data_IF_226859453320
#
_entry.id   IF_226859453320
#
_cell.length_a   1.000
_cell.length_b   1.000
_cell.length_c   1.000
_cell.angle_alpha   90.00
_cell.angle_beta   90.00
_cell.angle_gamma   90.00
#
_symmetry.space_group_name_H-M   'P 1'
#
loop_
_entity.id
_entity.type
_entity.pdbx_description
1 polymer ?
#
# COMPACT_ATOMS: atom_id res chain seq x y z
N UNK A 1 -9.76 0.85 -33.63
CA UNK A 1 -10.67 -0.59 -32.54
C UNK A 1 -9.64 -1.64 -32.48
N UNK A 2 -9.09 -2.03 -33.25
CA UNK A 2 -7.88 -3.47 -33.10
C UNK A 2 -6.97 -3.13 -32.46
N UNK A 3 -6.47 -1.76 -32.18
CA UNK A 3 -4.88 -1.54 -31.43
C UNK A 3 -5.56 -1.46 -30.20
N UNK A 4 -6.99 -1.29 -29.19
CA UNK A 4 -7.65 -1.25 -27.77
C UNK A 4 -7.82 -2.62 -27.31
N UNK A 5 -8.10 -3.31 -28.30
CA UNK A 5 -8.00 -5.31 -27.92
C UNK A 5 -6.79 -5.41 -27.95
N UNK A 6 -6.00 -5.05 -28.94
CA UNK A 6 -4.33 -5.48 -28.51
C UNK A 6 -4.01 -5.30 -26.65
N UNK A 7 -3.85 -3.93 -27.03
CA UNK A 7 -4.20 -3.23 -25.59
C UNK A 7 -4.55 -4.55 -24.53
N UNK A 8 -5.63 -4.33 -24.45
CA UNK A 8 -6.76 -4.58 -23.41
C UNK A 8 -6.01 -6.56 -23.18
N UNK A 9 -5.61 -7.18 -24.39
CA UNK A 9 -4.91 -8.43 -24.02
C UNK A 9 -3.61 -8.32 -23.49
N UNK A 10 -2.47 -7.52 -24.07
CA UNK A 10 -1.34 -7.39 -23.65
C UNK A 10 -1.47 -6.75 -21.96
N UNK A 11 -2.22 -6.46 -21.57
CA UNK A 11 -2.83 -6.12 -19.96
C UNK A 11 -3.33 -7.31 -18.85
N UNK A 12 -3.71 -7.97 -19.88
CA UNK A 12 -4.36 -9.05 -19.82
C UNK A 12 -3.24 -9.62 -19.13
N UNK A 13 -2.09 -10.16 -20.51
CA UNK A 13 -1.59 -11.06 -20.16
C UNK A 13 0.15 -10.45 -18.85
N UNK A 14 0.08 -9.14 -19.10
CA UNK A 14 0.93 -8.81 -18.09
C UNK A 14 0.49 -9.30 -16.46
N UNK A 15 -0.84 -8.81 -16.30
CA UNK A 15 -1.14 -9.07 -14.67
C UNK A 15 -1.26 -10.53 -14.67
N UNK A 16 -0.48 -11.27 -15.48
CA UNK A 16 -1.00 -12.97 -15.83
C UNK A 16 0.69 -13.63 -15.43
N UNK A 17 1.42 -13.05 -15.97
CA UNK A 17 2.44 -13.21 -15.91
C UNK A 17 3.33 -13.53 -14.22
N UNK A 18 2.89 -12.70 -13.46
CA UNK A 18 2.98 -12.59 -12.14
C UNK A 18 3.17 -13.68 -10.90
N UNK A 19 1.95 -14.58 -11.37
CA UNK A 19 1.18 -15.63 -11.07
C UNK A 19 2.02 -17.06 -11.74
N UNK A 20 2.90 -16.56 -12.46
CA UNK A 20 3.70 -17.82 -13.23
C UNK A 20 5.03 -17.79 -12.76
N UNK A 21 5.52 -16.57 -11.81
CA UNK A 21 6.56 -16.62 -11.35
C UNK A 21 6.92 -17.74 -10.08
N UNK A 22 7.80 -18.00 -9.92
CA UNK A 22 8.22 -18.53 -8.60
C UNK A 22 9.88 -18.21 -7.69
N UNK A 23 10.42 -18.21 -6.84
CA UNK A 23 11.28 -18.14 -6.25
C UNK A 23 12.05 -18.99 -5.97
N UNK A 24 13.63 -19.27 -6.19
CA UNK A 24 14.14 -20.23 -5.48
C UNK A 24 14.28 -20.30 -4.09
N UNK A 25 15.04 -21.79 -3.66
CA UNK A 25 15.40 -21.38 -2.24
C UNK A 25 16.14 -20.46 -2.05
N UNK A 26 17.28 -20.42 -2.42
CA UNK A 26 18.63 -19.55 -2.27
C UNK A 26 17.98 -17.92 -1.61
N UNK A 27 16.56 -17.67 -1.68
CA UNK A 27 15.99 -16.25 -1.38
C UNK A 27 15.80 -16.53 -0.15
N UNK A 28 15.95 -17.86 0.92
CA UNK A 28 15.70 -18.41 2.35
C UNK A 28 15.26 -17.44 2.91
N UNK A 29 15.94 -16.35 3.32
CA UNK A 29 16.12 -14.89 4.49
C UNK A 29 15.44 -13.74 4.09
N UNK A 30 15.08 -13.62 2.84
CA UNK A 30 14.35 -12.17 2.20
C UNK A 30 13.10 -13.18 1.53
N UNK A 31 12.70 -14.43 1.25
CA UNK A 31 11.68 -14.97 0.22
C UNK A 31 10.98 -14.26 0.42
N UNK A 32 10.17 -13.78 1.74
CA UNK A 32 8.67 -13.33 2.15
C UNK A 32 8.79 -11.53 1.48
N UNK A 33 9.85 -11.49 1.72
CA UNK A 33 10.04 -9.97 1.18
C UNK A 33 9.93 -10.16 -0.19
N UNK A 34 10.88 -10.29 -0.94
CA UNK A 34 11.05 -10.45 -2.91
C UNK A 34 9.57 -11.11 -2.77
N UNK A 35 8.57 -12.20 -2.32
CA UNK A 35 7.66 -12.51 -2.31
C UNK A 35 6.27 -11.62 -2.75
N UNK A 36 6.32 -10.65 -1.66
CA UNK A 36 5.69 -9.54 -1.50
C UNK A 36 5.76 -8.74 -2.36
N UNK A 37 6.91 -8.38 -2.33
CA UNK A 37 7.18 -7.24 -3.82
C UNK A 37 6.62 -7.64 -5.40
N UNK A 38 6.26 -8.46 -5.43
CA UNK A 38 5.81 -9.39 -6.72
C UNK A 38 4.81 -8.66 -6.55
N UNK A 39 3.89 -9.55 -5.47
CA UNK A 39 2.51 -9.12 -5.26
C UNK A 39 2.10 -7.33 -5.28
N UNK A 40 3.18 -6.64 -4.71
CA UNK A 40 3.17 -5.10 -4.87
C UNK A 40 2.99 -4.51 -6.22
N UNK A 41 4.04 -5.34 -6.93
CA UNK A 41 4.14 -4.54 -8.11
C UNK A 41 2.93 -5.33 -9.00
N UNK A 42 2.35 -6.50 -8.95
CA UNK A 42 0.97 -7.02 -9.71
C UNK A 42 -0.19 -5.95 -9.48
N UNK A 43 -0.27 -5.53 -7.62
CA UNK A 43 -1.33 -4.54 -7.39
C UNK A 43 -1.51 -3.35 -8.17
N UNK A 44 0.26 -3.27 -8.20
CA UNK A 44 0.31 -1.44 -9.03
C UNK A 44 -0.25 -1.21 -10.35
N UNK A 45 0.12 -2.83 -10.89
CA UNK A 45 -0.48 -2.39 -12.35
C UNK A 45 -1.70 -3.15 -12.20
N UNK A 46 -2.33 -3.75 -11.46
CA UNK A 46 -3.96 -3.63 -11.90
C UNK A 46 -4.75 -2.19 -10.97
N UNK A 47 -3.66 -1.67 -10.87
CA UNK A 47 -4.35 -0.39 -10.17
C UNK A 47 -4.58 0.66 -10.78
N UNK A 48 -3.49 0.18 -12.04
CA UNK A 48 -3.33 1.29 -13.24
C UNK A 48 -4.81 0.73 -14.27
N UNK A 49 -4.79 -0.53 -14.39
CA UNK A 49 -6.19 -1.10 -15.45
C UNK A 49 -7.49 -0.57 -14.77
N UNK A 50 -7.47 -0.94 -13.33
CA UNK A 50 -8.57 -0.12 -12.63
C UNK A 50 -8.82 1.09 -13.39
N UNK A 51 -8.13 2.58 -12.98
CA UNK A 51 -7.99 3.93 -13.08
C UNK A 51 -8.56 4.27 -14.89
N UNK A 52 -8.17 3.24 -15.41
CA UNK A 52 -8.03 3.46 -17.03
C UNK A 52 -9.16 2.82 -17.76
N UNK A 53 -10.03 1.95 -16.55
CA UNK A 53 -11.54 1.56 -16.99
C UNK A 53 -10.77 -0.37 -17.83
N UNK A 54 -9.60 -0.28 -18.35
CA UNK A 54 -9.00 -1.27 -19.14
C UNK A 54 -9.71 -2.83 -18.78
N UNK A 55 -9.75 -2.99 -17.76
CA UNK A 55 -10.24 -4.11 -16.91
C UNK A 55 -11.98 -4.43 -17.39
N UNK A 56 -12.92 -3.62 -17.93
CA UNK A 56 -14.09 -2.84 -18.11
C UNK A 56 -13.99 -3.35 -19.31
N UNK A 57 -13.49 -2.94 -20.18
CA UNK A 57 -13.56 -3.04 -21.83
C UNK A 57 -13.99 -4.60 -22.20
N UNK A 58 -13.20 -5.34 -21.58
CA UNK A 58 -13.58 -7.16 -21.98
C UNK A 58 -15.27 -7.56 -21.61
N UNK A 59 -16.06 -6.63 -20.96
CA UNK A 59 -17.64 -6.82 -20.37
C UNK A 59 -18.55 -6.16 -21.22
N UNK A 60 -17.83 -4.88 -21.30
CA UNK A 60 -19.10 -3.96 -21.81
C UNK A 60 -18.53 -3.20 -22.50
N UNK A 61 -18.28 -3.07 -23.93
CA UNK A 61 -17.22 -2.62 -25.54
C UNK A 61 -17.93 -0.89 -25.55
N UNK A 62 -18.19 -0.02 -24.54
CA UNK A 62 -19.06 1.17 -24.24
C UNK A 62 -18.18 2.53 -23.51
N UNK A 63 -16.98 2.19 -23.30
CA UNK A 63 -16.31 3.25 -22.73
C UNK A 63 -15.32 3.77 -23.73
N UNK A 64 -15.07 4.45 -24.74
CA UNK A 64 -14.20 5.00 -25.18
C UNK A 64 -13.18 6.30 -24.55
N UNK A 65 -12.37 5.70 -24.49
CA UNK A 65 -10.98 6.47 -24.15
C UNK A 65 -10.67 7.37 -25.12
N UNK A 66 -11.48 8.64 -24.78
CA UNK A 66 -11.04 10.38 -25.79
C UNK A 66 -9.86 10.10 -26.22
N UNK A 67 -8.81 9.92 -26.32
CA UNK A 67 -7.36 9.99 -26.09
C UNK A 67 -6.64 8.59 -27.16
N UNK A 68 -6.93 8.50 -28.61
CA UNK A 68 -6.16 7.37 -29.33
C UNK A 68 -4.69 7.29 -29.03
N UNK A 69 -4.01 8.31 -28.48
CA UNK A 69 -2.43 8.58 -28.29
C UNK A 69 -1.97 8.05 -26.96
N UNK A 70 -3.34 8.01 -26.31
CA UNK A 70 -2.67 7.28 -24.55
C UNK A 70 -2.32 5.55 -25.17
N UNK A 71 -3.41 5.20 -26.26
CA UNK A 71 -3.72 3.65 -26.60
C UNK A 71 -2.46 2.56 -27.25
N UNK A 72 -1.71 3.97 -27.62
CA UNK A 72 -0.28 3.17 -28.31
C UNK A 72 0.93 2.98 -27.89
N UNK A 73 1.30 4.22 -27.12
CA UNK A 73 2.14 4.17 -25.96
C UNK A 73 1.89 3.40 -24.80
N UNK A 74 0.44 2.83 -24.24
CA UNK A 74 0.19 2.00 -23.07
C UNK A 74 0.46 0.75 -24.11
N UNK A 75 0.15 0.71 -24.93
CA UNK A 75 0.45 -0.73 -25.83
C UNK A 75 2.15 -1.06 -25.66
N UNK A 76 2.56 0.09 -26.16
CA UNK A 76 4.12 -0.73 -26.35
C UNK A 76 5.16 -0.20 -24.96
N UNK A 77 4.75 0.09 -23.74
CA UNK A 77 4.79 -0.13 -22.55
C UNK A 77 4.50 -1.23 -21.84
N UNK A 78 3.38 -1.82 -22.26
CA UNK A 78 2.79 -3.46 -21.68
C UNK A 78 3.68 -4.58 -22.97
N UNK A 79 4.39 -4.23 -24.06
CA UNK A 79 4.73 -4.83 -24.49
C UNK A 79 6.21 -4.93 -24.03
N UNK A 80 7.17 -4.00 -23.57
CA UNK A 80 8.11 -3.91 -22.97
C UNK A 80 8.08 -4.75 -22.02
N UNK A 81 6.92 -4.49 -21.17
CA UNK A 81 6.56 -5.50 -19.83
C UNK A 81 6.80 -7.02 -20.36
N UNK A 82 6.17 -7.33 -21.16
CA UNK A 82 5.86 -8.38 -21.57
C UNK A 82 7.54 -8.77 -22.00
N UNK A 83 8.57 -8.29 -22.48
CA UNK A 83 9.54 -8.45 -23.24
C UNK A 83 10.69 -9.20 -22.06
N UNK A 84 10.49 -7.64 -21.60
CA UNK A 84 10.97 -8.00 -20.06
C UNK A 84 11.01 -9.26 -18.75
N UNK A 85 9.62 -9.43 -19.16
CA UNK A 85 9.17 -10.85 -18.49
C UNK A 85 9.82 -12.31 -19.62
N UNK A 86 10.19 -12.10 -20.71
CA UNK A 86 10.37 -13.33 -21.13
C UNK A 86 11.66 -13.41 -21.16
N UNK A 87 12.51 -12.21 -21.31
CA UNK A 87 14.18 -12.11 -21.20
C UNK A 87 14.20 -12.81 -19.86
N UNK A 88 13.34 -12.16 -18.53
CA UNK A 88 13.99 -12.81 -17.35
C UNK A 88 13.01 -14.46 -17.46
N UNK A 89 12.37 -14.59 -17.96
CA UNK A 89 12.16 -16.33 -17.74
C UNK A 89 13.14 -17.19 -18.54
N UNK A 90 14.12 -16.77 -20.21
CA UNK A 90 14.99 -17.22 -20.44
C UNK A 90 15.74 -17.12 -19.74
N UNK A 91 16.63 -16.10 -18.96
CA UNK A 91 17.75 -15.85 -17.84
C UNK A 91 17.59 -16.80 -17.21
N UNK A 92 16.52 -16.94 -16.59
CA UNK A 92 16.33 -17.96 -15.38
C UNK A 92 16.21 -19.65 -16.16
N UNK A 93 15.70 -20.03 -17.10
CA UNK A 93 15.83 -21.13 -17.61
C UNK A 93 17.24 -21.42 -18.22
N UNK A 94 18.24 -20.51 -18.29
CA UNK A 94 19.35 -20.59 -18.85
C UNK A 94 20.28 -21.18 -17.37
N UNK A 95 19.79 -20.44 -15.94
CA UNK A 95 20.34 -20.68 -15.13
C UNK A 95 19.93 -22.09 -14.15
N UNK A 96 18.87 -22.85 -14.68
CA UNK A 96 18.38 -23.84 -14.09
C UNK A 96 19.37 -24.84 -13.65
N UNK A 97 19.43 -25.15 -12.36
CA UNK A 97 20.78 -26.31 -11.96
C UNK A 97 20.36 -27.57 -12.77
N UNK A 98 21.68 -28.22 -12.87
CA UNK A 98 21.67 -29.28 -13.34
C UNK A 98 20.56 -30.39 -12.66
N UNK A 99 19.41 -31.23 -12.57
CA UNK A 99 19.01 -32.57 -12.33
C UNK A 99 19.28 -32.69 -10.47
N UNK A 100 19.75 -31.71 -9.69
CA UNK A 100 19.11 -31.82 -8.27
C UNK A 100 18.17 -31.43 -7.33
N UNK A 101 16.99 -32.09 -8.14
CA UNK A 101 15.65 -31.29 -8.24
C UNK A 101 15.12 -31.32 -6.42
N UNK A 102 16.16 -32.00 -5.29
CA UNK A 102 15.01 -31.89 -4.16
C UNK A 102 15.71 -31.15 -3.01
N UNK A 103 16.70 -30.15 -3.26
CA UNK A 103 17.16 -28.81 -2.23
C UNK A 103 16.97 -27.81 -3.12
N UNK A 104 16.81 -27.43 -4.28
CA UNK A 104 16.45 -26.23 -5.14
C UNK A 104 15.18 -26.06 -5.67
N UNK A 105 13.98 -26.86 -5.10
CA UNK A 105 12.66 -26.84 -5.33
C UNK A 105 12.15 -25.54 -5.13
N UNK A 106 11.35 -24.77 -5.81
CA UNK A 106 11.14 -23.63 -5.92
C UNK A 106 10.32 -23.74 -4.22
N UNK A 107 10.29 -22.29 -3.17
CA UNK A 107 9.22 -22.11 -2.01
C UNK A 107 7.92 -22.02 -2.41
N UNK A 108 7.29 -22.94 -1.97
CA UNK A 108 5.67 -22.58 -1.93
C UNK A 108 5.77 -21.04 -0.95
N UNK A 109 4.92 -19.81 -1.36
CA UNK A 109 4.87 -18.73 -0.66
C UNK A 109 3.62 -19.08 0.10
N UNK A 110 2.77 -19.92 0.21
CA UNK A 110 2.20 -20.12 1.54
C UNK A 110 2.45 -20.89 2.62
N UNK A 111 3.24 -22.06 2.49
CA UNK A 111 3.82 -22.47 3.33
C UNK A 111 5.21 -22.06 4.22
N UNK A 112 5.88 -20.85 3.31
CA UNK A 112 7.28 -20.50 3.64
C UNK A 112 7.40 -19.09 4.34
N UNK A 113 6.37 -18.45 4.41
CA UNK A 113 6.24 -17.08 4.63
C UNK A 113 6.02 -16.97 6.26
N UNK A 114 6.28 -15.97 6.92
CA UNK A 114 5.43 -16.26 8.44
C UNK A 114 4.79 -15.60 8.79
N UNK A 115 3.56 -16.04 9.47
CA UNK A 115 1.88 -15.34 10.06
C UNK A 115 1.82 -13.59 9.96
N UNK A 116 2.96 -12.96 10.39
CA UNK A 116 2.51 -11.30 10.30
C UNK A 116 3.03 -11.20 8.90
N UNK A 117 3.45 -11.64 7.94
CA UNK A 117 3.62 -11.34 6.39
C UNK A 117 2.54 -12.21 5.55
N UNK A 118 2.06 -13.12 5.89
CA UNK A 118 0.87 -13.66 5.76
C UNK A 118 -0.16 -13.23 5.44
N UNK A 119 -0.54 -12.56 6.60
CA UNK A 119 -1.80 -11.75 6.92
C UNK A 119 -1.34 -10.28 5.75
N UNK A 120 -0.07 -10.10 5.20
CA UNK A 120 0.10 -9.16 4.55
C UNK A 120 -0.26 -9.27 3.16
N UNK A 121 0.30 -10.37 2.62
CA UNK A 121 -0.15 -11.00 1.74
C UNK A 121 -1.45 -11.60 1.11
N UNK A 122 -1.52 -11.75 2.09
CA UNK A 122 -3.59 -12.31 2.16
C UNK A 122 -4.03 -11.17 1.57
N UNK A 123 -3.78 -9.92 2.58
CA UNK A 123 -4.84 -8.59 2.24
C UNK A 123 -4.28 -7.96 0.62
N UNK A 124 -2.90 -7.71 0.33
CA UNK A 124 -2.69 -7.25 -0.85
C UNK A 124 -2.86 -8.70 -1.86
N UNK A 125 -3.43 -9.69 -1.98
CA UNK A 125 -3.99 -10.29 -2.79
C UNK A 125 -5.98 -10.20 -2.72
N UNK A 126 -6.13 -9.71 -1.48
CA UNK A 126 -7.71 -9.45 -1.57
C UNK A 126 -7.69 -8.60 -2.68
N UNK A 127 -6.95 -7.27 -2.24
CA UNK A 127 -7.12 -6.39 -3.12
C UNK A 127 -7.11 -6.49 -4.67
N UNK A 128 -5.95 -7.38 -4.94
CA UNK A 128 -5.75 -7.57 -6.37
C UNK A 128 -6.64 -8.77 -6.77
N UNK A 129 -7.73 -9.30 -6.27
CA UNK A 129 -8.87 -10.49 -6.38
C UNK A 129 -10.15 -9.49 -6.90
N UNK A 130 -10.16 -7.88 -5.82
CA UNK A 130 -11.49 -7.10 -6.02
C UNK A 130 -10.76 -6.08 -7.22
N UNK A 131 -9.51 -5.65 -7.69
CA UNK A 131 -9.36 -5.09 -8.71
C UNK A 131 -9.71 -5.81 -10.16
N UNK A 132 -9.11 -7.16 -10.03
CA UNK A 132 -9.02 -7.89 -11.24
C UNK A 132 -10.43 -8.38 -11.56
N UNK A 133 -11.15 -8.63 -12.95
CA UNK A 133 -11.65 -9.76 -13.32
C UNK A 133 -11.62 -11.09 -13.24
N UNK A 134 -12.45 -12.09 -12.88
CA UNK A 134 -12.19 -13.37 -12.71
C UNK A 134 -11.78 -13.95 -14.02
N UNK A 135 -11.44 -13.65 -15.17
CA UNK A 135 -10.56 -13.95 -16.08
C UNK A 135 -8.90 -14.15 -16.03
N UNK A 136 -8.86 -12.88 -15.35
CA UNK A 136 -7.12 -12.69 -14.63
C UNK A 136 -6.93 -13.63 -13.32
N UNK A 137 -7.80 -14.61 -12.74
CA UNK A 137 -7.80 -15.67 -11.73
C UNK A 137 -7.26 -17.24 -12.59
N UNK A 138 -6.89 -16.89 -14.00
CA UNK A 138 -6.89 -18.50 -14.21
C UNK A 138 -5.68 -18.99 -13.99
N UNK A 139 -6.22 -19.93 -12.82
CA UNK A 139 -5.89 -21.59 -12.56
C UNK A 139 -3.76 -21.34 -12.56
N UNK A 140 -3.49 -21.32 -12.06
CA UNK A 140 -2.09 -21.93 -11.06
C UNK A 140 -1.49 -22.87 -12.03
N UNK A 141 -0.48 -22.12 -12.74
CA UNK A 141 0.48 -23.31 -13.29
C UNK A 141 1.63 -22.60 -13.06
N UNK A 142 2.58 -22.45 -12.75
CA UNK A 142 3.87 -21.79 -12.04
C UNK A 142 4.52 -22.62 -13.14
N UNK A 143 5.53 -21.16 -14.27
CA UNK A 143 6.22 -21.90 -15.64
C UNK A 143 8.06 -21.92 -14.90
N UNK A 144 8.33 -21.26 -14.05
CA UNK A 144 9.38 -20.94 -13.83
C UNK A 144 10.09 -20.13 -12.46
N UNK A 145 11.35 -20.07 -12.27
CA UNK A 145 11.13 -19.71 -11.18
C UNK A 145 13.00 -18.82 -11.46
N UNK A 146 12.84 -17.35 -10.36
CA UNK A 146 14.06 -16.91 -10.14
C UNK A 146 15.04 -17.68 -9.35
N UNK A 147 16.82 -18.13 -9.58
CA UNK A 147 17.48 -18.52 -8.77
C UNK A 147 18.34 -17.57 -7.94
N UNK A 148 18.58 -16.19 -8.59
CA UNK A 148 19.39 -15.41 -8.12
C UNK A 148 18.80 -14.03 -7.54
N UNK A 149 18.92 -13.37 -6.47
CA UNK A 149 18.38 -12.03 -6.11
C UNK A 149 18.75 -11.30 -6.83
N UNK A 150 19.79 -11.16 -7.30
CA UNK A 150 20.11 -9.53 -8.15
C UNK A 150 19.93 -10.10 -9.35
N UNK A 151 19.44 -11.23 -10.45
CA UNK A 151 18.07 -10.89 -11.46
C UNK A 151 16.94 -10.83 -10.98
N UNK A 152 16.36 -10.86 -10.19
CA UNK A 152 15.04 -10.63 -9.43
C UNK A 152 15.00 -9.40 -8.90
N UNK A 153 15.91 -8.16 -8.61
CA UNK A 153 16.30 -7.19 -8.67
C UNK A 153 15.86 -6.63 -9.27
N UNK A 154 16.73 -6.79 -10.15
CA UNK A 154 16.86 -6.21 -11.86
C UNK A 154 15.98 -5.92 -12.40
N UNK A 155 14.43 -7.54 -12.49
CA UNK A 155 14.07 -7.45 -13.13
C UNK A 155 12.39 -6.84 -12.18
N UNK A 156 12.54 -6.41 -11.27
CA UNK A 156 11.72 -5.31 -9.97
C UNK A 156 12.00 -3.93 -10.64
N UNK A 157 13.41 -3.79 -10.63
CA UNK A 157 13.72 -2.06 -10.78
C UNK A 157 12.94 -2.00 -12.19
N UNK A 158 13.05 -2.71 -13.20
CA UNK A 158 13.33 -2.91 -14.77
C UNK A 158 11.44 -2.35 -14.82
N UNK A 159 10.87 -3.26 -14.56
CA UNK A 159 9.45 -3.30 -14.33
C UNK A 159 8.25 -2.01 -13.59
N UNK A 160 9.25 -2.05 -12.81
CA UNK A 160 8.57 -0.62 -11.65
C UNK A 160 9.13 0.48 -12.39
N UNK A 161 9.99 0.65 -13.36
CA UNK A 161 10.13 1.88 -14.26
C UNK A 161 9.15 1.82 -15.35
N UNK A 162 8.86 0.91 -16.20
CA UNK A 162 7.97 0.63 -16.73
C UNK A 162 6.73 1.01 -16.55
N UNK A 163 6.42 0.34 -15.29
CA UNK A 163 4.90 0.93 -14.47
C UNK A 163 5.04 2.53 -13.99
N UNK A 164 6.43 3.28 -13.94
CA UNK A 164 5.90 4.68 -13.77
C UNK A 164 5.72 5.03 -14.49
N UNK A 165 6.10 4.77 -16.17
CA UNK A 165 6.01 5.27 -17.90
C UNK A 165 4.33 5.38 -17.55
N UNK A 166 4.02 4.09 -17.63
CA UNK A 166 2.28 3.73 -17.90
C UNK A 166 1.60 4.77 -17.02
N UNK A 167 1.99 4.86 -15.87
CA UNK A 167 1.54 6.16 -14.68
C UNK A 167 1.59 7.50 -15.21
N UNK A 168 2.43 7.84 -15.84
CA UNK A 168 2.80 8.82 -16.59
C UNK A 168 2.43 9.63 -17.32
N UNK A 169 1.22 8.65 -18.28
CA UNK A 169 0.77 8.82 -19.59
C UNK A 169 -0.37 9.11 -18.54
N UNK A 170 -0.97 9.01 -17.42
CA UNK A 170 -2.24 9.18 -17.09
C UNK A 170 -2.51 11.03 -16.62
N UNK A 171 -4.23 11.14 -16.96
CA UNK A 171 -4.12 12.85 -16.70
C UNK A 171 -3.94 12.76 -15.13
N UNK A 172 -4.27 13.69 -14.47
CA UNK A 172 -3.44 14.07 -13.03
C UNK A 172 -5.26 13.57 -12.15
N UNK A 173 -6.16 13.68 -12.72
CA UNK A 173 -7.28 13.35 -12.18
C UNK A 173 -7.25 11.55 -11.99
N UNK A 174 -7.06 11.39 -13.10
CA UNK A 174 -6.61 9.67 -12.95
C UNK A 174 -5.31 9.20 -11.95
N UNK A 175 -4.12 10.20 -11.86
CA UNK A 175 -3.00 10.07 -10.84
C UNK A 175 -3.54 10.16 -9.49
N UNK A 176 -4.97 11.24 -9.06
CA UNK A 176 -5.40 11.14 -7.53
C UNK A 176 -5.84 9.74 -7.63
N UNK A 177 -6.95 9.39 -8.60
CA UNK A 177 -7.62 8.11 -8.53
C UNK A 177 -6.98 6.97 -8.03
N UNK A 178 -5.54 6.70 -8.61
CA UNK A 178 -4.25 5.92 -8.14
C UNK A 178 -4.19 5.75 -6.70
N UNK A 179 -3.58 7.35 -6.52
CA UNK A 179 -3.38 7.59 -4.97
C UNK A 179 -4.37 7.36 -4.03
N UNK A 180 -5.62 7.33 -4.23
CA UNK A 180 -6.39 6.89 -3.30
C UNK A 180 -6.66 5.81 -3.23
N UNK A 181 -7.10 4.72 -4.62
CA UNK A 181 -7.09 3.15 -4.26
C UNK A 181 -6.04 2.78 -3.51
N UNK A 182 -4.57 3.34 -3.57
CA UNK A 182 -3.99 2.96 -2.55
C UNK A 182 -3.66 3.30 -1.35
N UNK A 183 -4.25 4.22 -1.20
CA UNK A 183 -5.04 4.81 0.47
C UNK A 183 -5.81 3.36 1.04
N UNK A 184 -6.99 3.54 -0.08
CA UNK A 184 -8.04 1.98 0.35
C UNK A 184 -7.69 0.61 0.33
N UNK A 185 -5.95 0.41 -0.42
CA UNK A 185 -5.32 -1.13 -0.04
C UNK A 185 -5.08 -1.24 1.46
N UNK A 186 -4.23 0.32 1.70
CA UNK A 186 -3.68 0.59 3.30
C UNK A 186 -4.68 0.40 4.09
N UNK A 187 -5.86 0.11 3.85
CA UNK A 187 -6.81 0.75 5.22
C UNK A 187 -7.15 -1.31 6.03
N UNK A 188 -7.12 -0.82 7.37
CA UNK A 188 -7.39 -1.69 7.88
C UNK A 188 -6.01 -2.43 8.33
N UNK A 189 -5.01 -2.34 7.54
CA UNK A 189 -3.53 -2.53 8.38
C UNK A 189 -3.27 -2.25 9.69
N UNK A 190 -2.71 -3.16 10.23
CA UNK A 190 -2.45 -2.54 11.52
C UNK A 190 -0.99 -2.30 11.77
N UNK A 191 -0.41 -1.39 12.90
CA UNK A 191 0.83 -1.12 12.39
C UNK A 191 2.09 -1.54 12.49
N UNK A 192 2.46 -2.80 12.90
CA UNK A 192 3.49 -3.93 12.52
C UNK A 192 3.76 -4.13 10.99
N UNK A 193 1.74 -4.65 10.24
CA UNK A 193 1.90 -4.76 8.94
C UNK A 193 2.29 -3.79 7.73
N UNK A 194 2.30 -1.95 8.54
CA UNK A 194 2.42 -1.21 7.71
C UNK A 194 3.91 -0.63 7.66
N UNK A 195 4.45 -0.94 9.15
CA UNK A 195 6.13 -0.81 9.35
C UNK A 195 6.54 -1.87 8.23
N UNK A 196 6.43 -2.80 8.24
CA UNK A 196 6.80 -4.35 7.12
C UNK A 196 6.65 -3.35 5.93
N UNK A 197 5.48 -3.22 5.59
CA UNK A 197 5.25 -3.15 4.19
C UNK A 197 5.79 -1.68 3.84
N UNK A 198 6.08 -0.49 4.72
CA UNK A 198 6.62 0.84 4.72
C UNK A 198 8.61 -0.14 3.85
N UNK A 199 8.90 -1.09 4.81
CA UNK A 199 10.09 -1.43 4.45
C UNK A 199 10.26 -1.92 3.28
N UNK A 200 9.30 -2.61 2.55
CA UNK A 200 9.21 -3.22 1.15
C UNK A 200 8.98 -2.64 -0.10
N UNK A 201 8.32 -1.51 0.04
CA UNK A 201 7.34 -0.99 -0.34
C UNK A 201 8.62 0.53 -1.37
N UNK A 202 9.21 0.28 -1.25
CA UNK A 202 10.38 1.50 -1.25
C UNK A 202 10.44 1.62 -2.68
N UNK A 203 11.03 0.55 -3.13
CA UNK A 203 11.70 0.61 -4.83
C UNK A 203 10.34 0.21 -5.78
N UNK A 204 8.82 -0.09 -5.25
CA UNK A 204 8.09 -0.99 -5.76
C UNK A 204 6.70 0.15 -6.74
N UNK A 205 6.35 0.66 -5.32
CA UNK A 205 5.35 1.38 -5.45
C UNK A 205 5.24 3.14 -4.94
N UNK A 206 5.36 4.05 -5.29
CA UNK A 206 5.37 5.18 -5.36
C UNK A 206 4.13 5.67 -4.41
N UNK A 207 3.17 5.17 -4.78
CA UNK A 207 1.63 5.14 -4.12
C UNK A 207 1.31 4.74 -2.99
N UNK A 208 1.97 3.58 -3.14
CA UNK A 208 1.29 2.97 -1.49
C UNK A 208 2.81 2.88 -0.43
N UNK A 209 3.80 3.29 -1.15
CA UNK A 209 4.80 4.65 -0.07
C UNK A 209 3.95 5.76 0.29
N UNK A 210 3.45 6.15 -0.12
CA UNK A 210 2.74 7.46 0.63
C UNK A 210 2.09 6.77 1.15
N UNK A 211 0.62 6.26 0.61
CA UNK A 211 -0.34 6.00 1.46
C UNK A 211 0.48 4.89 3.04
N UNK A 212 1.21 4.45 2.81
CA UNK A 212 1.94 3.75 4.14
C UNK A 212 2.20 4.55 5.14
N UNK A 213 3.07 5.92 4.93
CA UNK A 213 3.57 7.20 5.28
C UNK A 213 2.15 7.82 5.80
N UNK A 214 1.57 8.02 5.18
CA UNK A 214 0.12 8.83 5.81
C UNK A 214 -0.47 7.88 6.99
N UNK A 215 -0.83 6.21 6.59
CA UNK A 215 -1.19 5.83 7.55
C UNK A 215 -0.94 5.73 8.83
N UNK A 216 0.52 5.25 8.65
CA UNK A 216 1.81 5.40 10.44
C UNK A 216 1.36 6.68 10.64
N UNK A 217 1.13 7.70 10.16
CA UNK A 217 0.70 9.41 10.82
C UNK A 217 -0.16 9.06 11.34
N UNK A 218 -1.11 8.86 10.66
CA UNK A 218 -2.68 8.74 11.23
C UNK A 218 -2.69 8.19 12.74
N UNK A 219 -2.23 7.09 13.17
CA UNK A 219 -2.12 6.07 13.76
C UNK A 219 -1.26 7.02 15.70
N UNK A 220 -0.15 8.33 15.01
CA UNK A 220 0.45 9.30 16.17
C UNK A 220 -0.24 9.83 16.94
N UNK A 221 -1.52 10.36 16.13
CA UNK A 221 -2.21 11.54 16.29
C UNK A 221 -3.73 10.19 17.10
N UNK A 222 -3.14 9.16 18.07
CA UNK A 222 -4.70 9.23 19.00
C UNK A 222 -4.81 10.64 19.66
N UNK A 223 -5.65 11.26 18.97
CA UNK A 223 -6.54 11.57 19.75
C UNK A 223 -8.06 11.40 20.58
N UNK A 224 -7.46 11.63 22.06
CA UNK A 224 -8.17 10.57 22.83
C UNK A 224 -9.07 11.26 23.31
N UNK A 225 -10.66 10.63 22.45
CA UNK A 225 -11.70 11.19 22.31
C UNK A 225 -12.60 11.28 23.43
N UNK A 226 -13.01 11.44 24.60
CA UNK A 226 -13.53 11.24 26.12
C UNK A 226 -15.03 11.57 25.30
N UNK A 227 -15.87 10.28 25.30
CA UNK A 227 -17.56 10.90 25.08
C UNK A 227 -18.10 9.97 26.32
N UNK A 228 -18.78 11.11 27.21
CA UNK A 228 -20.12 10.84 28.02
C UNK A 228 -21.17 10.78 28.37
N UNK A 229 -21.75 9.72 28.11
CA UNK A 229 -23.61 10.00 28.10
C UNK A 229 -24.48 9.93 29.24
N UNK A 230 -24.47 11.08 30.10
CA UNK A 230 -24.96 10.93 30.74
C UNK A 230 -24.63 12.24 31.77
N UNK A 231 -25.41 12.08 32.96
CA UNK A 231 -24.67 13.22 34.39
C UNK A 231 -23.84 13.08 34.57
N UNK A 232 -22.53 13.18 34.65
CA UNK A 232 -21.19 12.79 35.18
C UNK A 232 -20.71 14.24 36.28
N UNK A 233 -20.19 13.74 37.47
CA UNK A 233 -19.83 14.41 38.67
C UNK A 233 -18.29 13.99 38.49
N UNK A 234 -17.61 14.80 38.00
CA UNK A 234 -15.95 14.19 37.62
C UNK A 234 -15.21 15.26 37.23
N UNK A 235 -13.87 15.40 38.00
CA UNK A 235 -12.51 15.96 37.63
C UNK A 235 -12.14 15.52 36.40
N UNK A 236 -11.49 16.06 34.92
CA UNK A 236 -11.07 15.95 34.18
C UNK A 236 -9.65 16.91 34.29
N UNK A 237 -8.33 16.17 34.28
CA UNK A 237 -7.35 17.15 34.26
C UNK A 237 -6.37 16.23 33.13
N UNK A 238 -5.69 17.16 32.06
CA UNK A 238 -5.24 16.55 30.96
C UNK A 238 -3.93 17.41 30.75
N UNK A 239 -3.06 16.42 30.41
CA UNK A 239 -1.31 16.99 30.59
C UNK A 239 -1.35 17.15 29.08
N UNK A 240 -0.88 18.44 28.53
CA UNK A 240 -0.33 18.18 27.38
C UNK A 240 0.68 18.82 27.04
N UNK A 241 1.69 18.06 26.37
CA UNK A 241 3.19 17.74 26.13
C UNK A 241 3.44 18.37 25.08
N UNK A 242 3.11 19.29 24.40
CA UNK A 242 2.72 19.59 22.71
C UNK A 242 2.55 21.08 22.35
N UNK A 243 3.46 21.94 21.51
CA UNK A 243 3.44 22.67 20.68
C UNK A 243 2.14 23.40 20.34
N UNK A 244 1.33 22.57 20.06
CA UNK A 244 -0.48 21.90 19.09
C UNK A 244 -0.75 23.23 20.11
N UNK A 245 -1.95 24.01 20.04
CA UNK A 245 -2.76 24.63 20.10
C UNK A 245 -4.44 23.53 20.69
N UNK A 246 -4.76 23.66 21.85
CA UNK A 246 -6.14 23.09 21.88
C UNK A 246 -7.19 23.56 21.29
N UNK A 247 -7.39 22.83 19.98
CA UNK A 247 -8.75 23.44 19.58
C UNK A 247 -9.66 22.32 19.43
N UNK A 248 -10.44 22.68 20.25
CA UNK A 248 -11.76 21.93 20.04
C UNK A 248 -12.38 21.08 21.19
N UNK A 249 -12.00 21.78 22.38
CA UNK A 249 -12.78 21.22 23.85
C UNK A 249 -14.21 21.74 23.56
N UNK A 250 -14.94 20.96 23.26
CA UNK A 250 -16.73 21.25 23.12
C UNK A 250 -17.25 20.50 24.19
N UNK A 251 -18.06 21.48 25.39
CA UNK A 251 -18.98 20.95 26.23
C UNK A 251 -19.96 20.95 25.56
N UNK A 252 -20.89 19.43 25.98
CA UNK A 252 -22.15 19.61 25.08
C UNK A 252 -22.73 20.92 25.85
N UNK A 253 -24.57 20.50 24.79
CA UNK A 253 -25.20 21.84 25.36
C UNK A 253 -25.07 22.19 26.43
N UNK A 254 -25.77 23.36 27.59
CA UNK A 254 -25.92 24.03 28.75
C UNK A 254 -24.50 23.67 29.83
N UNK A 255 -23.54 23.14 29.61
CA UNK A 255 -22.30 23.42 30.29
C UNK A 255 -21.81 24.67 30.55
N UNK A 256 -22.01 24.97 31.89
CA UNK A 256 -21.27 26.34 32.08
C UNK A 256 -19.36 26.47 32.36
N UNK A 257 -18.67 26.88 31.97
CA UNK A 257 -16.85 26.73 31.44
C UNK A 257 -16.62 27.76 32.41
N UNK A 258 -15.53 27.17 33.12
CA UNK A 258 -14.74 28.36 33.72
C UNK A 258 -13.17 27.95 33.19
N UNK A 259 -12.82 28.62 32.56
CA UNK A 259 -11.30 28.48 31.95
C UNK A 259 -10.15 28.78 32.99
N UNK A 260 -9.73 28.93 33.86
CA UNK A 260 -8.42 29.32 34.69
C UNK A 260 -7.15 29.09 33.56
N UNK A 261 -6.74 29.94 33.00
CA UNK A 261 -5.62 29.81 32.29
C UNK A 261 -4.56 30.52 33.07
N UNK A 262 -4.07 29.56 33.85
CA UNK A 262 -2.51 30.20 34.08
C UNK A 262 -1.52 29.85 33.69
N UNK A 263 -0.65 30.76 33.11
CA UNK A 263 0.58 30.61 32.49
C UNK A 263 1.55 30.28 33.85
N UNK A 264 2.01 28.95 33.80
CA UNK A 264 3.14 28.68 34.44
C UNK A 264 4.27 29.26 33.83
N UNK A 265 4.28 31.24 34.53
CA UNK A 265 6.03 31.17 34.31
C UNK A 265 6.94 30.14 34.94
N UNK A 266 7.59 29.91 34.49
CA UNK A 266 9.53 29.11 35.63
C UNK A 266 9.79 30.08 36.34
N UNK A 267 9.49 30.82 37.49
CA UNK A 267 10.16 31.52 38.09
C UNK A 267 10.98 30.59 38.93
N UNK A 268 12.16 29.99 38.94
CA UNK A 268 12.64 29.92 39.95
C UNK A 268 13.09 30.43 40.84
N UNK A 269 12.83 29.78 42.08
CA UNK A 269 12.76 30.12 43.38
C UNK A 269 11.40 29.95 44.34
N UNK A 270 11.31 28.63 45.12
CA UNK A 270 11.16 28.19 46.38
C UNK A 270 9.65 28.79 46.95
N UNK A 271 8.41 27.99 46.68
CA UNK A 271 7.32 28.94 47.60
C UNK A 271 6.39 27.76 48.11
N UNK A 272 6.47 27.76 49.35
CA UNK A 272 5.33 27.26 49.64
C UNK A 272 4.04 27.88 49.54
N UNK A 273 2.74 27.27 49.36
CA UNK A 273 1.85 27.72 49.11
C UNK A 273 1.19 27.93 50.39
N UNK A 274 0.99 29.38 50.41
CA UNK A 274 -0.04 30.28 51.23
C UNK A 274 -1.17 30.56 50.69
N UNK A 275 -2.53 29.81 51.47
CA UNK A 275 -3.58 30.36 51.01
C UNK A 275 -4.72 31.43 50.95
N UNK A 276 -4.99 32.26 49.59
CA UNK A 276 -5.42 33.27 50.05
C UNK A 276 -7.02 32.83 49.99
N UNK A 277 -7.43 33.67 50.95
CA UNK A 277 -8.81 33.87 51.51
C UNK A 277 -10.25 33.73 50.83
N UNK A 278 -11.18 33.25 51.12
CA UNK A 278 -12.70 33.86 50.69
C UNK A 278 -13.09 34.67 51.29
N UNK A 279 -13.81 35.59 50.58
CA UNK A 279 -15.02 36.53 50.87
C UNK A 279 -15.98 35.60 51.67
N UNK A 280 -16.55 36.40 52.92
CA UNK A 280 -17.65 35.52 53.31
C UNK A 280 -18.79 36.58 53.30
N UNK A 281 -19.80 36.62 52.63
CA UNK A 281 -20.81 37.69 52.65
C UNK A 281 -22.32 37.11 53.15
N UNK A 282 -22.80 38.03 54.07
CA UNK A 282 -24.15 37.50 55.22
C UNK A 282 -24.83 38.30 53.75
#
# INVERSE_FOLDING_TARGET
>A
MEFATGTVNLFNVALDFFERIQLARDFQKDFAIHQIKLDIIQLRLSRWGEVTAINRQGQNAQTTSNCPDLDWQAASILEQIRDTYEKAQEDANSMRPGSNALEEAPLDPETHINDRLKRLRTKLRHCLRKSTSDAAQLGHRIKWAFYKKSHFEGFVEDISALLDALEQLLPEDARKQLQELSKAECEDLGKPALETLRDVVEDCDPWMKLAVSEELSKGSYAGVKFVNKGTNYGQQSTIHNGSVEINGASYGRQNRIVNNWAKAVRQGGDRRLHPAGLPISN
#
